data_IF_255044774245
#
_entry.id   IF_255044774245
#
_cell.length_a   1.000
_cell.length_b   1.000
_cell.length_c   1.000
_cell.angle_alpha   90.00
_cell.angle_beta   90.00
_cell.angle_gamma   90.00
#
_symmetry.space_group_name_H-M   'P 1'
#
loop_
_entity.id
_entity.type
_entity.pdbx_description
1 polymer ?
#
# COMPACT_ATOMS: atom_id res chain seq x y z
N UNK A 1 0.01 -20.90 6.80
CA UNK A 1 1.24 -21.44 6.28
C UNK A 1 1.75 -20.36 5.32
N UNK A 2 2.80 -20.56 5.01
CA UNK A 2 4.18 -19.52 4.10
C UNK A 2 4.81 -20.27 3.68
N UNK A 3 4.69 -19.84 1.57
CA UNK A 3 5.41 -20.00 0.51
C UNK A 3 6.32 -19.01 0.31
N UNK A 4 7.25 -18.73 -0.20
CA UNK A 4 8.59 -17.68 -0.45
C UNK A 4 8.78 -17.90 -2.08
N UNK A 5 9.09 -17.14 -2.47
CA UNK A 5 9.48 -17.48 -3.89
C UNK A 5 10.35 -15.93 -3.91
N UNK A 6 11.36 -16.08 -5.43
CA UNK A 6 12.20 -15.32 -5.66
C UNK A 6 12.01 -14.93 -6.94
N UNK A 7 11.81 -14.01 -7.48
CA UNK A 7 11.73 -12.43 -8.67
C UNK A 7 12.20 -11.67 -8.83
N UNK A 8 12.81 -11.08 -10.17
CA UNK A 8 12.48 -9.67 -10.77
C UNK A 8 11.73 -8.48 -10.51
N UNK A 9 10.76 -7.99 -9.50
CA UNK A 9 9.79 -7.33 -9.54
C UNK A 9 10.08 -5.85 -9.81
N UNK A 10 11.36 -5.22 -9.40
CA UNK A 10 11.48 -3.75 -9.37
C UNK A 10 12.28 -3.86 -10.82
N UNK A 11 12.24 -4.94 -11.71
CA UNK A 11 13.23 -4.39 -12.74
C UNK A 11 14.86 -4.03 -12.42
N UNK A 12 15.52 -4.28 -11.57
CA UNK A 12 16.80 -4.14 -11.01
C UNK A 12 17.85 -4.95 -11.63
N UNK A 13 17.20 -6.20 -11.66
CA UNK A 13 17.97 -7.33 -12.41
C UNK A 13 18.67 -8.60 -11.44
N UNK A 14 18.46 -7.86 -10.31
CA UNK A 14 18.83 -9.13 -8.55
C UNK A 14 17.08 -9.67 -8.62
N UNK A 15 17.01 -10.34 -7.81
CA UNK A 15 15.99 -11.20 -7.57
C UNK A 15 15.89 -10.91 -5.97
N UNK A 16 14.09 -10.39 -6.02
CA UNK A 16 13.23 -9.98 -5.11
C UNK A 16 13.01 -10.95 -3.82
N UNK A 17 13.05 -11.24 -2.70
CA UNK A 17 12.09 -12.00 -2.07
C UNK A 17 10.42 -11.44 -1.99
N UNK A 18 9.97 -12.53 -2.09
CA UNK A 18 8.43 -12.52 -2.40
C UNK A 18 8.11 -13.89 -1.16
N UNK A 19 7.31 -13.22 0.01
CA UNK A 19 6.85 -14.09 0.65
C UNK A 19 5.03 -13.85 0.89
N UNK A 20 4.57 -15.19 0.83
CA UNK A 20 3.14 -15.40 0.49
C UNK A 20 2.58 -16.09 2.05
N UNK A 21 1.95 -15.23 2.53
CA UNK A 21 1.14 -15.55 4.16
C UNK A 21 -0.16 -16.16 4.10
N UNK A 22 -0.82 -17.21 4.20
CA UNK A 22 -2.00 -17.77 3.97
C UNK A 22 -2.43 -17.48 5.41
N UNK A 23 -3.17 -16.77 5.85
CA UNK A 23 -3.82 -17.05 7.00
C UNK A 23 -5.61 -17.38 7.06
N UNK A 24 -5.90 -16.99 8.05
CA UNK A 24 -7.55 -17.70 8.54
C UNK A 24 -8.16 -16.40 7.71
N UNK A 25 -8.07 -15.26 7.44
CA UNK A 25 -8.92 -14.17 7.09
C UNK A 25 -7.81 -13.22 5.82
N UNK A 26 -7.31 -14.48 5.31
CA UNK A 26 -7.16 -14.04 3.65
C UNK A 26 -5.49 -14.14 3.15
N UNK A 27 -5.24 -14.15 2.23
CA UNK A 27 -3.44 -14.24 1.51
C UNK A 27 -2.85 -12.57 1.39
N UNK A 28 -1.71 -12.89 2.31
CA UNK A 28 -0.33 -11.60 2.48
C UNK A 28 -0.09 -11.91 1.56
N UNK A 29 1.09 -10.92 0.97
CA UNK A 29 2.00 -11.23 0.26
C UNK A 29 3.16 -10.07 0.43
N UNK A 30 4.38 -9.72 0.99
CA UNK A 30 5.18 -9.36 1.14
C UNK A 30 6.52 -9.38 0.22
N UNK A 31 6.81 -7.79 -0.50
CA UNK A 31 8.27 -7.95 -1.54
C UNK A 31 9.26 -7.73 -0.57
N UNK A 32 10.61 -7.84 -0.70
CA UNK A 32 11.69 -7.19 -0.08
C UNK A 32 12.55 -6.87 -1.55
N UNK A 33 12.77 -5.66 -1.87
CA UNK A 33 13.34 -5.46 -3.23
C UNK A 33 14.59 -4.99 -2.78
N UNK A 34 14.95 -4.15 -1.95
CA UNK A 34 16.29 -3.85 -1.65
C UNK A 34 17.04 -5.24 -0.62
N UNK A 35 16.98 -6.25 0.21
CA UNK A 35 17.48 -7.48 0.80
C UNK A 35 17.82 -6.64 1.99
N UNK A 36 16.92 -6.04 2.39
CA UNK A 36 17.65 -5.29 3.66
C UNK A 36 16.38 -6.45 5.09
N UNK A 37 15.73 -7.72 4.81
CA UNK A 37 15.14 -7.99 5.19
C UNK A 37 13.81 -7.60 5.79
N UNK A 38 13.15 -6.47 5.38
CA UNK A 38 11.60 -5.42 5.53
C UNK A 38 11.30 -5.81 3.99
N UNK A 39 9.81 -6.13 4.33
CA UNK A 39 9.03 -5.68 3.45
C UNK A 39 8.95 -4.18 2.85
N UNK A 40 9.08 -3.51 1.09
CA UNK A 40 8.87 -3.22 0.72
C UNK A 40 7.49 -2.49 0.26
N UNK A 41 6.86 -4.06 -0.48
CA UNK A 41 5.77 -3.74 -0.71
C UNK A 41 5.40 -5.21 0.16
N UNK A 42 3.57 -4.56 0.60
CA UNK A 42 3.11 -5.26 1.30
C UNK A 42 1.42 -5.38 0.14
N UNK A 43 0.91 -6.65 -0.03
CA UNK A 43 -0.55 -6.75 -0.32
C UNK A 43 -1.22 -7.89 0.07
N UNK A 44 -2.91 -7.46 0.57
CA UNK A 44 -3.78 -8.20 1.32
C UNK A 44 -4.58 -8.26 0.60
N UNK A 45 -5.48 -9.80 0.47
CA UNK A 45 -6.38 -10.34 0.07
C UNK A 45 -7.38 -10.64 1.19
N UNK A 46 -7.84 -9.56 1.91
CA UNK A 46 -8.53 -10.10 3.19
C UNK A 46 -9.94 -11.10 2.73
N UNK A 47 -10.46 -11.25 1.41
CA UNK A 47 -11.44 -11.88 1.84
C UNK A 47 -11.76 -13.47 0.70
N UNK A 48 -10.22 -13.72 0.10
CA UNK A 48 -9.49 -14.58 -0.44
C UNK A 48 -10.59 -14.70 -2.22
N UNK A 49 -11.02 -13.77 -2.83
CA UNK A 49 -11.84 -13.72 -3.99
C UNK A 49 -10.61 -13.50 -5.04
N UNK A 50 -9.02 -13.13 -4.90
CA UNK A 50 -8.39 -13.84 -5.84
C UNK A 50 -7.70 -11.85 -6.27
N UNK A 51 -8.28 -10.89 -5.67
CA UNK A 51 -9.01 -9.17 -5.99
C UNK A 51 -7.71 -8.54 -4.38
N UNK A 52 -6.68 -8.02 -4.42
CA UNK A 52 -6.46 -7.54 -3.75
C UNK A 52 -7.22 -6.32 -2.99
N UNK A 53 -7.84 -6.32 -2.09
CA UNK A 53 -8.26 -5.73 -1.04
C UNK A 53 -7.42 -3.94 -0.48
N UNK A 54 -5.97 -4.52 -0.18
CA UNK A 54 -4.85 -3.22 0.10
C UNK A 54 -3.19 -3.51 -0.18
N UNK A 55 -3.15 -2.71 -0.18
CA UNK A 55 -1.27 -2.66 -0.17
C UNK A 55 -1.16 -1.43 -0.07
N UNK A 56 0.68 -1.66 0.53
CA UNK A 56 1.06 -0.71 1.27
C UNK A 56 2.78 -0.63 0.47
N UNK A 57 3.52 0.15 0.48
CA UNK A 57 4.99 0.29 -0.37
C UNK A 57 5.75 1.36 0.33
N UNK A 58 6.87 1.06 0.60
CA UNK A 58 8.09 1.47 0.86
C UNK A 58 9.14 2.02 -0.14
N UNK A 59 8.94 3.04 -0.43
CA UNK A 59 9.61 3.59 -1.96
C UNK A 59 10.82 3.68 -1.36
N UNK A 60 10.91 4.63 -0.21
CA UNK A 60 12.25 5.29 0.20
C UNK A 60 13.26 4.71 1.17
N UNK A 61 12.52 2.79 1.53
CA UNK A 61 13.45 2.56 1.89
C UNK A 61 14.19 2.69 3.93
N UNK A 62 12.87 3.70 4.46
CA UNK A 62 13.23 3.64 5.93
C UNK A 62 12.30 3.35 6.86
N UNK A 63 11.83 2.21 6.18
CA UNK A 63 10.69 0.77 7.15
C UNK A 63 9.71 1.69 7.52
N UNK A 64 8.98 2.70 6.96
CA UNK A 64 7.74 3.29 7.00
C UNK A 64 7.33 3.73 5.75
N UNK A 65 5.64 2.88 5.38
CA UNK A 65 5.35 3.10 3.88
C UNK A 65 4.87 4.19 3.78
N UNK A 66 5.24 4.70 2.69
CA UNK A 66 4.74 5.99 1.94
C UNK A 66 4.02 6.54 1.38
N UNK A 67 3.24 4.78 0.87
CA UNK A 67 2.10 4.68 0.11
C UNK A 67 1.35 3.83 0.38
N UNK A 68 -0.22 3.89 0.82
CA UNK A 68 -1.32 3.24 0.90
C UNK A 68 -2.43 3.33 -0.40
N UNK A 69 -2.72 1.85 -0.42
CA UNK A 69 -4.42 1.78 -0.99
C UNK A 69 -5.10 0.84 -0.48
N UNK A 70 -6.64 0.68 -0.62
CA UNK A 70 -7.47 0.33 -1.16
C UNK A 70 -8.32 0.02 -1.81
N UNK A 71 -9.16 -1.33 -2.15
CA UNK A 71 -9.82 -1.27 -3.00
C UNK A 71 -10.82 -2.02 -2.90
N UNK A 72 -11.92 -1.62 -3.84
CA UNK A 72 -13.41 -1.65 -3.41
C UNK A 72 -13.34 -3.64 -3.90
N UNK A 73 -14.45 -4.29 -3.62
CA UNK A 73 -15.25 -5.62 -4.15
C UNK A 73 -14.78 -6.24 -5.63
N UNK A 74 -14.52 -4.96 -6.46
CA UNK A 74 -14.37 -4.64 -7.84
C UNK A 74 -12.91 -4.60 -8.47
N UNK A 75 -12.15 -4.68 -7.47
CA UNK A 75 -10.63 -4.04 -7.65
C UNK A 75 -10.46 -2.55 -8.08
N UNK A 76 -11.60 -1.55 -7.90
CA UNK A 76 -11.27 -0.04 -8.25
C UNK A 76 -10.84 0.17 -6.65
N UNK A 77 -9.70 1.44 -6.88
CA UNK A 77 -9.56 2.00 -5.98
C UNK A 77 -10.56 2.77 -5.18
N UNK A 78 -10.34 2.70 -3.94
CA UNK A 78 -11.86 3.58 -3.33
C UNK A 78 -10.64 4.43 -2.21
N UNK A 79 -9.40 4.19 -2.14
CA UNK A 79 -8.67 5.05 -1.36
C UNK A 79 -7.40 4.82 -1.65
N UNK A 80 -6.61 6.27 -1.65
CA UNK A 80 -5.05 6.23 -1.48
C UNK A 80 -4.77 7.42 -0.82
N UNK A 81 -3.56 6.79 -0.19
CA UNK A 81 -2.75 8.23 0.35
C UNK A 81 -1.40 7.77 0.52
N UNK A 82 -0.42 8.98 0.51
CA UNK A 82 0.53 9.31 0.50
C UNK A 82 1.43 9.91 1.11
N UNK A 83 2.75 9.90 1.90
CA UNK A 83 3.75 10.75 2.51
C UNK A 83 4.78 11.41 1.24
N UNK A 84 4.47 12.21 1.38
CA UNK A 84 5.27 13.12 0.56
C UNK A 84 6.57 14.01 0.52
N UNK A 85 6.16 14.13 1.72
CA UNK A 85 7.56 14.51 2.43
C UNK A 85 8.51 14.26 3.79
N UNK A 86 8.34 12.78 3.77
CA UNK A 86 9.27 12.10 4.10
C UNK A 86 9.17 12.06 5.87
N UNK A 87 7.91 12.43 6.65
CA UNK A 87 8.01 12.65 8.09
C UNK A 87 7.21 11.49 8.78
N UNK A 88 6.84 9.85 7.84
CA UNK A 88 6.39 8.41 8.63
C UNK A 88 5.14 9.20 8.69
N UNK A 89 3.89 10.25 8.24
CA UNK A 89 2.91 10.26 8.03
C UNK A 89 2.31 10.65 6.79
N UNK A 90 0.78 10.27 5.94
CA UNK A 90 0.62 10.81 5.11
C UNK A 90 0.09 12.18 5.44
N UNK A 91 0.58 12.79 4.43
CA UNK A 91 -0.12 13.92 4.07
C UNK A 91 -0.97 14.56 2.77
N UNK A 92 -1.16 12.95 1.82
CA UNK A 92 -1.99 13.54 0.73
C UNK A 92 -2.82 12.45 1.10
N UNK A 93 -4.15 12.63 0.47
CA UNK A 93 -4.83 11.51 0.56
C UNK A 93 -5.44 11.58 -0.78
N UNK A 94 -6.73 10.69 -1.72
CA UNK A 94 -7.49 10.53 -2.52
C UNK A 94 -8.79 9.76 -2.19
N UNK A 95 -10.10 9.74 -2.17
CA UNK A 95 -11.15 9.05 -1.81
C UNK A 95 -12.09 9.26 -2.89
N UNK A 96 -12.90 8.24 -3.25
CA UNK A 96 -14.19 8.25 -3.71
C UNK A 96 -15.05 8.69 -3.00
N UNK A 97 -15.83 10.01 -3.46
CA UNK A 97 -16.41 10.16 -3.03
C UNK A 97 -18.03 9.79 -3.35
N UNK A 98 -19.51 10.12 -2.53
CA UNK A 98 -20.48 9.35 -2.66
C UNK A 98 -21.01 9.89 -4.03
N UNK A 99 -20.75 11.16 -4.57
CA UNK A 99 -20.59 11.26 -5.80
C UNK A 99 -19.98 10.92 -7.15
N UNK A 100 -19.74 9.74 -6.80
CA UNK A 100 -18.37 9.01 -7.48
C UNK A 100 -17.30 9.53 -8.53
N UNK A 101 -17.01 10.20 -7.63
CA UNK A 101 -15.67 10.87 -8.15
C UNK A 101 -14.74 11.44 -7.26
N UNK A 102 -13.70 11.13 -7.62
CA UNK A 102 -12.60 11.22 -6.38
C UNK A 102 -11.99 12.95 -6.00
N UNK A 103 -11.56 12.76 -4.70
CA UNK A 103 -11.51 14.11 -3.89
C UNK A 103 -10.39 13.58 -3.16
N UNK A 104 -9.24 15.14 -3.82
CA UNK A 104 -8.15 14.63 -2.87
C UNK A 104 -8.36 16.08 -2.04
N UNK A 105 -7.49 15.60 -0.92
CA UNK A 105 -7.11 16.04 0.80
C UNK A 105 -5.88 16.27 0.87
N UNK A 106 -5.38 17.18 0.85
CA UNK A 106 -3.88 17.79 1.76
C UNK A 106 -3.60 17.70 3.35
N UNK A 107 -3.05 17.02 3.61
CA UNK A 107 -3.40 17.46 5.42
C UNK A 107 -2.15 18.17 5.76
N UNK A 108 -0.85 18.17 4.99
CA UNK A 108 0.10 19.37 5.31
C UNK A 108 -0.55 20.84 4.81
N UNK A 109 -1.83 21.06 4.15
CA UNK A 109 -2.31 22.64 3.84
C UNK A 109 -3.04 22.86 5.04
N UNK A 110 -2.59 23.48 6.18
CA UNK A 110 -3.30 24.68 6.66
C UNK A 110 -4.41 25.11 6.62
N UNK A 111 -5.11 25.39 5.28
CA UNK A 111 -6.40 25.72 4.80
C UNK A 111 -7.04 24.71 4.42
N UNK A 112 -6.65 23.33 4.50
CA UNK A 112 -7.52 21.95 4.41
C UNK A 112 -9.10 22.31 5.41
N UNK A 113 -10.24 22.45 4.94
CA UNK A 113 -11.33 22.45 5.62
C UNK A 113 -11.53 21.25 6.46
N UNK A 114 -11.05 20.20 6.24
CA UNK A 114 -11.47 18.93 6.81
C UNK A 114 -10.25 18.45 7.93
N UNK A 115 -9.43 19.26 8.16
CA UNK A 115 -8.96 18.99 9.40
C UNK A 115 -9.71 19.26 10.45
N UNK A 116 -10.10 18.66 11.58
CA UNK A 116 -10.19 18.74 12.71
C UNK A 116 -9.25 19.38 13.40
N UNK A 117 -9.94 21.36 13.47
CA UNK A 117 -8.90 21.86 14.40
C UNK A 117 -8.81 21.21 16.13
#
# INVERSE_FOLDING_TARGET
MSDEYQADVDGDGQADDIQVEQTDHGTEYLVDTNHDGQADYQFEDSNNDGTVDYGEADTNHDGTADVAVSYDSSGNVEYAAADTNGDGSYDTAVAEGSDGQYHEVNYSDDSNPYLNA
#
